data_IF_106248898040
#
_entry.id   IF_106248898040
#
_cell.length_a   1.000
_cell.length_b   1.000
_cell.length_c   1.000
_cell.angle_alpha   90.00
_cell.angle_beta   90.00
_cell.angle_gamma   90.00
#
_symmetry.space_group_name_H-M   'P 1'
#
loop_
_entity.id
_entity.type
_entity.pdbx_description
1 polymer ?
#
# COMPACT_ATOMS: atom_id res chain seq x y z
N UNK A 1 -9.27 -14.99 4.95
CA UNK A 1 -8.66 -14.28 5.50
C UNK A 1 -8.20 -13.25 4.71
N UNK A 2 -8.47 -11.90 4.79
CA UNK A 2 -8.05 -10.79 3.66
C UNK A 2 -6.65 -11.38 3.47
N UNK A 3 -5.45 -10.95 2.62
CA UNK A 3 -4.20 -10.98 2.50
C UNK A 3 -3.95 -9.26 2.61
N UNK A 4 -3.15 -9.10 3.65
CA UNK A 4 -2.85 -7.63 3.98
C UNK A 4 -1.60 -7.32 3.32
N UNK A 5 -1.28 -6.39 2.66
CA UNK A 5 0.30 -5.68 1.69
C UNK A 5 0.50 -4.28 1.97
N UNK A 6 1.73 -3.95 2.33
CA UNK A 6 2.06 -3.08 2.51
C UNK A 6 2.97 -1.84 1.27
N UNK A 7 2.72 -1.39 0.29
CA UNK A 7 3.39 -1.09 -0.77
C UNK A 7 4.43 0.24 0.39
N UNK A 8 5.42 -0.19 0.18
CA UNK A 8 6.45 0.70 1.18
C UNK A 8 8.02 1.16 -0.01
N UNK A 9 8.42 1.76 0.22
CA UNK A 9 10.20 2.06 -0.76
C UNK A 9 10.13 3.41 0.00
N UNK A 10 11.65 4.01 0.33
CA UNK A 10 12.04 5.09 1.29
C UNK A 10 11.85 6.20 0.36
N UNK A 11 12.18 6.31 -0.87
CA UNK A 11 12.03 6.77 -2.12
C UNK A 11 10.45 7.73 -2.63
N UNK A 12 10.60 8.54 -2.31
CA UNK A 12 9.55 9.45 -2.80
C UNK A 12 9.15 9.30 -4.94
N UNK A 13 8.10 9.41 -5.29
CA UNK A 13 7.81 8.91 -6.58
C UNK A 13 7.99 7.96 -7.36
N UNK A 14 8.16 6.98 -6.71
CA UNK A 14 8.31 5.79 -7.50
C UNK A 14 7.12 4.95 -7.33
N UNK A 15 5.69 5.69 -7.28
CA UNK A 15 4.76 4.73 -8.01
C UNK A 15 3.83 4.32 -6.68
N UNK A 16 4.23 4.04 -5.44
CA UNK A 16 3.66 3.74 -4.30
C UNK A 16 2.46 3.84 -4.74
N UNK A 17 1.46 5.01 -4.27
CA UNK A 17 0.15 5.56 -4.42
C UNK A 17 -0.30 5.07 -5.56
N UNK A 18 0.49 5.41 -6.89
CA UNK A 18 -0.47 4.70 -8.10
C UNK A 18 -0.28 3.29 -8.64
N UNK A 19 0.80 2.51 -7.81
CA UNK A 19 0.39 0.92 -7.32
C UNK A 19 -0.37 0.46 -6.60
N UNK A 20 -0.51 1.03 -5.51
CA UNK A 20 -1.67 0.77 -4.84
C UNK A 20 -3.15 1.18 -5.38
N UNK A 21 -3.65 2.45 -5.52
CA UNK A 21 -4.71 2.95 -6.35
C UNK A 21 -5.18 1.98 -7.57
N UNK A 22 -4.04 1.73 -8.40
CA UNK A 22 -4.11 1.00 -9.55
C UNK A 22 -4.80 -0.55 -9.42
N UNK A 23 -3.77 -0.74 -8.70
CA UNK A 23 -4.06 -2.71 -8.66
C UNK A 23 -5.21 -3.02 -8.07
N UNK A 24 -5.60 -1.71 -7.05
CA UNK A 24 -7.02 -2.35 -6.24
C UNK A 24 -7.83 -2.05 -7.06
N UNK A 25 -7.76 -0.93 -7.61
CA UNK A 25 -9.02 -1.16 -8.64
C UNK A 25 -9.18 -1.97 -9.82
N UNK A 26 -7.80 -2.23 -10.16
CA UNK A 26 -8.11 -3.90 -11.16
C UNK A 26 -8.94 -4.82 -10.05
N UNK A 27 -8.34 -5.24 -9.08
CA UNK A 27 -8.38 -6.68 -9.04
C UNK A 27 -10.42 -6.55 -8.32
N UNK A 28 -10.65 -5.31 -7.88
CA UNK A 28 -11.95 -4.76 -7.54
C UNK A 28 -12.89 -4.95 -8.68
N UNK A 29 -12.54 -4.10 -9.44
CA UNK A 29 -13.67 -4.13 -10.94
C UNK A 29 -13.63 -5.01 -12.15
N UNK A 30 -12.40 -5.78 -11.67
CA UNK A 30 -12.42 -7.24 -12.58
C UNK A 30 -11.67 -8.45 -12.66
N UNK A 31 -11.17 -8.42 -11.22
CA UNK A 31 -11.25 -9.74 -10.96
C UNK A 31 -12.21 -10.10 -9.38
N UNK A 32 -12.92 -9.28 -9.54
CA UNK A 32 -14.13 -9.41 -8.18
C UNK A 32 -14.15 -9.28 -7.31
N UNK A 33 -12.79 -9.34 -6.77
CA UNK A 33 -11.94 -9.05 -5.14
C UNK A 33 -13.04 -8.03 -3.92
N UNK A 34 -13.12 -8.06 -2.80
CA UNK A 34 -13.31 -6.88 -2.14
C UNK A 34 -11.91 -6.70 -1.67
N UNK A 35 -11.92 -5.11 -2.26
CA UNK A 35 -10.75 -4.33 -1.25
C UNK A 35 -10.92 -3.33 -0.79
N UNK A 36 -10.20 -2.80 0.84
CA UNK A 36 -9.94 -1.90 0.88
C UNK A 36 -8.29 -1.02 0.88
N UNK A 37 -8.39 -0.21 0.70
CA UNK A 37 -7.24 0.35 0.64
C UNK A 37 -7.24 1.27 2.20
N UNK A 38 -5.82 1.45 2.40
CA UNK A 38 -5.73 2.09 3.91
C UNK A 38 -4.64 3.20 3.83
N UNK A 39 -5.11 4.67 3.66
CA UNK A 39 -3.75 5.81 3.21
C UNK A 39 -3.27 6.47 4.76
N UNK A 40 -2.32 5.80 4.50
CA UNK A 40 -1.34 5.64 5.60
C UNK A 40 -0.45 6.97 5.53
N UNK A 41 -0.52 7.80 4.65
CA UNK A 41 0.31 8.90 3.75
C UNK A 41 -0.65 9.82 4.55
N UNK A 42 0.67 10.89 5.33
CA UNK A 42 0.07 12.34 5.32
C UNK A 42 -0.31 13.19 4.18
N UNK A 43 0.46 13.03 3.35
CA UNK A 43 -0.29 13.83 1.87
C UNK A 43 -1.49 13.29 1.41
N UNK A 44 -2.12 12.16 1.98
CA UNK A 44 -3.68 11.73 1.54
C UNK A 44 -4.21 11.72 -0.06
N UNK A 45 -2.67 11.10 -0.51
CA UNK A 45 -2.62 10.87 -2.06
C UNK A 45 -3.64 9.81 -2.28
N UNK A 46 -3.75 8.76 -1.70
CA UNK A 46 -4.73 7.67 -1.98
C UNK A 46 -5.79 8.19 -1.87
N UNK A 47 -5.86 8.90 -0.97
CA UNK A 47 -7.11 9.44 -0.36
C UNK A 47 -7.78 10.49 -1.66
N UNK A 48 -7.21 11.20 -2.04
CA UNK A 48 -7.45 12.68 -3.04
C UNK A 48 -7.48 11.65 -4.16
N UNK A 49 -6.89 10.78 -4.48
CA UNK A 49 -7.50 9.93 -5.96
C UNK A 49 -8.52 9.53 -5.97
N UNK A 50 -8.94 8.57 -4.75
CA UNK A 50 -9.98 8.00 -4.93
C UNK A 50 -11.24 9.11 -4.55
N UNK A 51 -11.39 10.08 -4.22
CA UNK A 51 -12.34 10.75 -3.38
C UNK A 51 -12.34 12.51 -4.13
N UNK A 52 -13.13 13.20 -4.27
CA UNK A 52 -12.94 14.28 -4.71
C UNK A 52 -12.99 15.10 -3.52
N UNK A 53 -12.12 16.25 -3.74
CA UNK A 53 -11.51 16.44 -2.53
C UNK A 53 -12.55 17.31 -1.69
N UNK A 54 -13.68 17.73 -1.97
CA UNK A 54 -14.45 18.49 -1.22
C UNK A 54 -15.38 17.00 -0.48
N UNK A 55 -15.44 16.07 -1.08
CA UNK A 55 -16.07 14.85 0.10
C UNK A 55 -15.15 14.81 1.01
N UNK A 56 -13.97 14.29 0.63
CA UNK A 56 -12.06 13.92 1.58
C UNK A 56 -12.82 15.29 2.76
N UNK A 57 -13.08 16.23 2.32
CA UNK A 57 -12.80 17.37 3.22
C UNK A 57 -13.98 17.07 4.26
N UNK A 58 -15.40 17.03 3.87
CA UNK A 58 -16.19 16.60 4.49
C UNK A 58 -16.36 15.32 5.92
N UNK A 59 -15.64 14.31 4.91
CA UNK A 59 -16.18 12.95 5.35
C UNK A 59 -14.84 13.58 6.48
N UNK A 60 -13.18 13.64 6.64
CA UNK A 60 -12.41 13.60 7.73
C UNK A 60 -12.66 14.86 8.73
N UNK A 61 -13.50 15.92 8.03
CA UNK A 61 -13.54 16.96 9.24
C UNK A 61 -14.68 16.97 10.05
N UNK A 62 -15.51 15.41 9.86
CA UNK A 62 -15.95 15.04 11.02
C UNK A 62 -15.57 14.45 12.54
N UNK A 63 -14.04 14.53 11.94
CA UNK A 63 -13.62 14.07 13.20
C UNK A 63 -13.25 12.83 13.74
N UNK A 64 -13.98 12.05 13.16
CA UNK A 64 -13.82 10.31 13.89
C UNK A 64 -13.80 9.43 12.67
N UNK A 65 -13.60 9.97 11.33
CA UNK A 65 -13.67 9.33 10.17
C UNK A 65 -12.61 8.92 9.09
N UNK A 66 -11.47 9.22 9.82
CA UNK A 66 -9.84 8.57 9.10
C UNK A 66 -9.17 7.74 9.91
N UNK A 67 -8.22 7.09 9.24
CA UNK A 67 -7.38 6.28 9.86
C UNK A 67 -6.17 7.47 11.36
N UNK A 68 -6.34 8.47 11.29
CA UNK A 68 -5.65 9.42 11.91
C UNK A 68 -6.69 9.08 13.81
N UNK A 69 -7.86 9.14 13.79
CA UNK A 69 -8.67 8.92 14.82
C UNK A 69 -8.41 7.39 15.67
N UNK A 70 -8.40 6.48 14.46
CA UNK A 70 -7.73 5.55 15.02
C UNK A 70 -6.33 5.39 16.00
N UNK A 71 -5.38 5.81 15.75
CA UNK A 71 -4.47 6.04 16.30
C UNK A 71 -4.84 6.73 17.11
N UNK A 72 -5.05 8.19 17.22
CA UNK A 72 -5.38 8.91 18.59
C UNK A 72 -6.03 7.80 20.10
N UNK A 73 -7.13 7.25 19.35
CA UNK A 73 -7.70 6.29 20.43
C UNK A 73 -6.80 5.34 20.60
N UNK A 74 -6.08 4.77 20.32
CA UNK A 74 -4.63 3.91 21.02
C UNK A 74 -3.74 4.65 22.28
N UNK A 75 -3.52 5.90 21.68
CA UNK A 75 -2.56 7.02 22.34
C UNK A 75 -3.39 7.16 23.34
N UNK A 76 -4.87 7.89 23.37
CA UNK A 76 -5.32 8.41 24.68
C UNK A 76 -6.36 7.43 25.04
N UNK A 77 -6.34 6.10 24.90
CA UNK A 77 -7.01 5.47 25.58
C UNK A 77 -8.70 5.68 25.31
N UNK A 78 -8.96 6.10 24.54
CA UNK A 78 -10.40 6.61 23.63
C UNK A 78 -11.01 5.49 22.84
N UNK A 79 -12.68 5.60 22.50
CA UNK A 79 -12.97 4.73 21.26
C UNK A 79 -13.82 5.79 20.89
N UNK A 80 -13.25 7.02 19.71
CA UNK A 80 -14.25 7.70 18.72
C UNK A 80 -14.09 6.68 17.61
N UNK A 81 -12.90 5.94 17.44
CA UNK A 81 -12.76 5.15 15.96
C UNK A 81 -14.10 4.23 15.56
N UNK A 82 -14.85 4.91 14.32
CA UNK A 82 -15.76 3.67 14.08
C UNK A 82 -15.45 3.36 12.33
N UNK A 83 -15.07 2.00 12.64
CA UNK A 83 -15.16 1.21 11.52
C UNK A 83 -15.69 1.63 10.21
N UNK A 84 -17.18 1.81 10.23
CA UNK A 84 -18.32 1.68 9.16
C UNK A 84 -18.78 2.80 8.99
N UNK A 85 -18.61 4.11 10.04
CA UNK A 85 -18.32 5.49 9.73
C UNK A 85 -17.12 5.81 9.23
N UNK A 86 -15.93 5.35 9.29
CA UNK A 86 -14.66 5.97 8.97
C UNK A 86 -14.50 5.76 7.33
N UNK A 87 -15.10 4.40 7.13
CA UNK A 87 -14.54 3.45 5.47
C UNK A 87 -15.27 4.00 4.55
N UNK A 88 -14.79 4.82 3.37
CA UNK A 88 -15.82 5.14 2.37
C UNK A 88 -16.25 3.71 1.59
N UNK A 89 -17.53 2.89 1.40
CA UNK A 89 -17.71 2.07 0.74
C UNK A 89 -17.73 2.36 -1.23
N UNK A 90 -17.08 1.57 -1.66
CA UNK A 90 -17.17 1.73 -3.48
C UNK A 90 -17.21 2.95 -4.17
N UNK A 91 -15.37 2.97 -3.93
CA UNK A 91 -14.77 4.22 -4.09
C UNK A 91 -14.18 3.70 -5.52
N UNK A 92 -13.80 4.40 -7.05
CA UNK A 92 -14.52 6.19 -6.26
C UNK A 92 -16.06 6.13 -6.59
N UNK A 93 -16.29 7.72 -6.23
CA UNK A 93 -18.09 7.68 -6.12
C UNK A 93 -18.33 9.14 -7.03
N UNK A 94 -19.12 8.73 -7.59
CA UNK A 94 -20.02 10.15 -8.21
C UNK A 94 -21.46 10.15 -7.88
N UNK A 95 -22.70 10.07 -8.42
CA UNK A 95 -23.93 9.64 -7.91
C UNK A 95 -23.49 8.19 -6.84
N UNK A 96 -23.07 7.22 -7.82
CA UNK A 96 -23.00 6.15 -7.57
C UNK A 96 -21.67 5.22 -7.47
N UNK A 97 -21.50 4.46 -6.50
CA UNK A 97 -20.10 3.73 -6.56
C UNK A 97 -19.63 3.48 -7.97
N UNK A 98 -18.64 3.53 -8.56
CA UNK A 98 -17.86 3.07 -9.63
C UNK A 98 -17.48 2.08 -9.65
N UNK A 99 -16.85 1.88 -8.57
CA UNK A 99 -16.37 0.19 -8.18
C UNK A 99 -16.84 -0.27 -6.89
N UNK A 100 -17.90 -0.81 -7.02
CA UNK A 100 -18.95 -1.24 -5.54
C UNK A 100 -18.04 -1.95 -4.43
N UNK A 101 -16.84 -2.73 -5.05
CA UNK A 101 -16.23 -3.82 -4.12
C UNK A 101 -14.51 -2.99 -3.53
N UNK A 102 -14.76 -1.68 -3.59
CA UNK A 102 -13.72 -1.31 -3.57
C UNK A 102 -13.42 -0.21 -2.43
N UNK A 103 -13.04 -0.23 -1.40
CA UNK A 103 -13.62 0.54 -0.39
C UNK A 103 -12.05 0.90 0.23
N UNK A 104 -12.32 2.35 0.89
CA UNK A 104 -11.17 3.09 1.11
C UNK A 104 -11.47 3.51 2.76
N UNK A 105 -10.24 3.61 3.75
CA UNK A 105 -10.21 4.02 5.16
C UNK A 105 -8.99 4.92 4.97
N UNK A 106 -9.49 6.70 4.65
CA UNK A 106 -8.79 7.43 4.32
C UNK A 106 -8.02 8.32 5.45
N UNK A 107 -6.72 8.53 4.88
CA UNK A 107 -6.01 9.71 5.35
C UNK A 107 -6.65 11.00 5.67
N UNK A 108 -5.99 11.99 6.88
CA UNK A 108 -5.91 12.65 6.99
C UNK A 108 -4.59 13.98 7.79
N UNK A 109 -4.21 14.85 7.10
CA UNK A 109 -2.94 15.63 7.10
C UNK A 109 -2.61 15.25 9.31
N UNK A 110 -3.33 15.05 9.21
CA UNK A 110 -3.17 15.23 11.11
C UNK A 110 -2.10 13.94 11.36
N UNK A 111 -1.89 13.05 10.24
CA UNK A 111 -1.35 11.85 10.64
C UNK A 111 -0.12 12.32 11.54
N UNK A 112 0.83 13.35 10.43
CA UNK A 112 1.82 13.91 10.96
C UNK A 112 1.77 13.98 12.56
N UNK A 113 1.01 14.49 13.25
CA UNK A 113 1.09 14.38 14.60
C UNK A 113 1.29 13.04 15.65
N UNK A 114 0.78 12.15 14.67
CA UNK A 114 0.79 10.99 15.07
C UNK A 114 2.49 10.12 15.75
N UNK A 115 3.45 10.61 14.92
CA UNK A 115 4.46 10.40 15.09
C UNK A 115 5.72 10.73 16.34
N UNK A 116 5.33 11.76 16.34
CA UNK A 116 5.55 12.58 17.71
C UNK A 116 4.42 11.84 19.02
N UNK A 117 3.57 12.01 18.98
CA UNK A 117 2.77 11.40 20.08
C UNK A 117 2.93 9.99 20.48
N UNK A 118 3.39 9.33 19.72
CA UNK A 118 4.01 7.40 19.77
C UNK A 118 4.71 7.66 20.19
N UNK A 119 6.10 8.64 20.49
CA UNK A 119 7.25 8.67 20.53
C UNK A 119 7.39 9.31 21.99
N UNK A 120 6.25 9.77 21.78
CA UNK A 120 6.47 10.52 23.26
C UNK A 120 5.59 9.59 24.49
N UNK A 121 4.86 8.74 24.12
CA UNK A 121 4.29 7.82 24.51
C UNK A 121 5.18 6.43 24.93
N UNK A 122 6.00 6.47 25.98
CA UNK A 122 6.84 5.72 25.86
C UNK A 122 6.81 3.80 26.20
N UNK A 123 5.08 3.57 26.66
CA UNK A 123 4.54 2.36 26.76
C UNK A 123 3.59 1.76 25.75
N UNK A 124 4.06 0.50 25.05
CA UNK A 124 3.66 -0.17 25.00
C UNK A 124 3.47 -0.77 23.43
N UNK A 125 3.10 -1.55 22.97
CA UNK A 125 2.97 -2.33 21.45
C UNK A 125 2.46 -1.26 20.62
N UNK A 126 2.65 -0.58 20.50
CA UNK A 126 2.91 1.03 19.63
C UNK A 126 2.38 0.74 17.87
N UNK A 127 3.22 -0.48 17.54
CA UNK A 127 3.69 -1.33 16.67
C UNK A 127 2.20 -1.99 15.61
N UNK A 128 1.09 -2.49 17.03
CA UNK A 128 -0.08 -2.95 16.53
C UNK A 128 -1.57 -2.50 16.51
N UNK A 129 -1.62 -1.04 16.68
CA UNK A 129 -2.93 0.02 16.87
C UNK A 129 -3.63 -0.51 15.67
N UNK A 130 -2.94 -0.26 14.60
CA UNK A 130 -3.46 -0.58 13.00
C UNK A 130 -4.20 -2.05 13.32
N UNK A 131 -3.52 -2.75 13.17
CA UNK A 131 -3.48 -4.21 12.97
C UNK A 131 -5.06 -4.68 14.09
N UNK A 132 -5.38 -4.02 15.57
CA UNK A 132 -5.94 -4.44 16.59
C UNK A 132 -7.51 -3.79 16.02
N UNK A 133 -7.63 -2.70 15.54
CA UNK A 133 -8.38 -1.71 15.21
C UNK A 133 -9.34 -2.70 14.00
N UNK A 134 -8.59 -3.06 13.01
CA UNK A 134 -9.00 -3.34 11.74
C UNK A 134 -9.37 -4.91 11.58
N UNK A 135 -8.10 -5.90 12.57
CA UNK A 135 -8.51 -7.47 12.78
C UNK A 135 -10.24 -8.14 12.90
N UNK A 136 -11.13 -7.19 13.72
CA UNK A 136 -12.58 -7.70 13.25
C UNK A 136 -13.35 -7.43 12.22
N UNK A 137 -12.76 -6.87 10.82
CA UNK A 137 -12.75 -6.23 9.85
C UNK A 137 -12.49 -7.52 8.66
N UNK A 138 -11.26 -7.83 9.11
CA UNK A 138 -10.33 -8.36 7.67
C UNK A 138 -11.07 -9.67 6.90
N UNK A 139 -12.08 -10.10 7.56
CA UNK A 139 -12.84 -11.16 6.50
C UNK A 139 -13.89 -10.43 5.61
N UNK A 140 -14.43 -9.40 6.04
CA UNK A 140 -14.52 -8.32 4.54
C UNK A 140 -14.27 -8.78 3.36
N UNK A 141 -12.87 -8.71 3.49
CA UNK A 141 -12.04 -8.30 2.47
C UNK A 141 -11.20 -9.67 1.87
N UNK A 142 -10.74 -9.37 0.76
CA UNK A 142 -9.68 -10.66 0.09
C UNK A 142 -8.65 -10.26 0.18
N UNK A 143 -8.53 -8.52 -0.13
CA UNK A 143 -7.24 -8.22 -0.19
C UNK A 143 -7.22 -6.67 1.01
N UNK A 144 -6.55 -6.47 1.69
CA UNK A 144 -6.23 -4.52 2.16
C UNK A 144 -5.19 -4.18 2.16
N UNK A 145 -5.03 -3.22 1.66
CA UNK A 145 -3.88 -2.52 1.02
C UNK A 145 -3.35 -1.15 1.73
N UNK A 146 -2.19 -1.25 2.28
CA UNK A 146 -1.36 0.15 3.13
C UNK A 146 -0.84 0.65 2.41
N UNK A 147 -1.26 1.70 2.01
CA UNK A 147 -0.36 2.92 0.98
C UNK A 147 0.83 3.69 1.87
N UNK A 148 1.95 3.34 2.25
CA UNK A 148 2.40 3.99 3.44
C UNK A 148 3.47 5.27 2.69
N UNK A 149 3.51 6.01 3.81
CA UNK A 149 4.63 7.15 3.00
C UNK A 149 6.45 6.67 2.97
N UNK A 150 7.12 7.45 2.67
CA UNK A 150 8.30 7.08 2.41
C UNK A 150 9.27 7.42 3.45
N UNK A 151 8.82 6.47 4.44
CA UNK A 151 9.39 5.80 5.82
C UNK A 151 9.07 4.81 6.53
N UNK A 152 9.94 4.75 7.49
CA UNK A 152 9.82 3.42 8.39
C UNK A 152 9.64 3.93 9.51
N UNK A 153 8.41 4.86 9.93
CA UNK A 153 8.52 5.50 11.26
C UNK A 153 6.70 4.65 11.87
N UNK A 154 6.94 5.03 13.00
CA UNK A 154 5.67 4.53 13.45
C UNK A 154 4.16 4.07 13.16
N UNK A 155 3.86 5.06 12.16
CA UNK A 155 2.55 4.71 10.80
C UNK A 155 3.07 3.78 10.18
N UNK A 156 3.77 3.56 9.15
CA UNK A 156 4.65 2.54 8.55
C UNK A 156 4.98 1.31 9.17
N UNK A 157 5.83 1.08 10.31
CA UNK A 157 5.15 0.06 11.18
C UNK A 157 4.27 -0.86 11.92
N UNK A 158 3.60 0.18 11.73
CA UNK A 158 2.28 -0.54 12.28
C UNK A 158 1.17 -1.31 11.11
N UNK A 159 1.60 -0.74 9.44
CA UNK A 159 1.37 -1.11 8.07
C UNK A 159 1.99 -3.24 8.09
N UNK A 160 2.85 -2.58 8.29
CA UNK A 160 4.22 -3.60 8.28
C UNK A 160 3.46 -4.76 9.43
N UNK A 161 3.04 -4.10 10.63
CA UNK A 161 3.16 -5.38 11.21
C UNK A 161 1.48 -5.83 11.12
N UNK A 162 0.82 -5.11 10.67
CA UNK A 162 -0.86 -5.80 9.86
C UNK A 162 -0.47 -6.60 8.89
N UNK A 163 0.13 -6.45 8.06
CA UNK A 163 0.43 -6.90 7.06
C UNK A 163 0.76 -8.61 6.92
N UNK A 164 0.95 -9.45 6.01
CA UNK A 164 1.74 -10.72 5.74
C UNK A 164 3.58 -10.31 4.67
N UNK A 165 2.74 -9.43 3.80
CA UNK A 165 3.97 -9.01 2.79
C UNK A 165 4.26 -7.37 2.65
N UNK A 166 5.50 -6.93 2.42
CA UNK A 166 5.28 -5.69 1.34
C UNK A 166 5.60 -6.52 0.11
N UNK A 167 5.09 -5.23 -0.59
CA UNK A 167 5.59 -4.88 -2.03
C UNK A 167 6.36 -3.49 -2.29
N UNK A 168 7.34 -3.41 -2.69
CA UNK A 168 8.47 -2.63 -3.06
C UNK A 168 7.97 -1.60 -4.89
N UNK A 169 7.47 -1.24 -5.10
CA UNK A 169 7.54 -0.47 -6.18
C UNK A 169 8.41 0.49 -6.18
N UNK A 170 9.53 0.42 -7.79
CA UNK A 170 10.64 1.18 -7.68
C UNK A 170 10.66 1.53 -8.93
N UNK A 171 11.34 2.67 -9.54
CA UNK A 171 11.90 2.96 -10.53
C UNK A 171 13.19 2.13 -10.84
N UNK A 172 13.62 1.45 -12.00
CA UNK A 172 15.04 0.66 -12.17
C UNK A 172 16.23 2.09 -12.64
N UNK A 173 16.67 2.65 -11.52
CA UNK A 173 17.79 3.42 -11.69
C UNK A 173 19.02 3.01 -10.57
N UNK A 174 19.81 3.17 -10.59
CA UNK A 174 21.05 2.63 -9.42
C UNK A 174 20.63 2.65 -8.05
N UNK A 175 20.24 4.12 -8.16
CA UNK A 175 19.79 4.69 -6.73
C UNK A 175 18.90 3.87 -5.89
N UNK A 176 18.07 3.31 -6.98
CA UNK A 176 17.26 1.87 -6.30
C UNK A 176 17.83 0.75 -5.55
N UNK A 177 18.85 0.61 -6.62
CA UNK A 177 19.20 -0.86 -5.77
C UNK A 177 20.10 -0.54 -4.50
N UNK A 178 20.66 0.43 -3.85
CA UNK A 178 20.83 0.67 -2.54
C UNK A 178 20.21 0.81 -1.73
N UNK A 179 18.94 1.45 -2.02
CA UNK A 179 18.00 1.60 -1.23
C UNK A 179 17.06 0.59 -0.95
N UNK A 180 17.01 -0.55 -2.29
CA UNK A 180 16.38 -1.65 -1.64
C UNK A 180 17.14 -3.07 -0.57
N UNK A 181 18.18 -2.83 -0.55
CA UNK A 181 19.00 -3.08 0.30
C UNK A 181 18.99 -2.48 1.67
N UNK A 182 18.89 -1.64 1.79
CA UNK A 182 18.86 -1.04 3.00
C UNK A 182 17.13 -1.03 3.62
N UNK A 183 16.20 -0.90 2.84
CA UNK A 183 14.94 -1.32 3.02
C UNK A 183 14.59 -3.27 3.24
N UNK A 184 15.23 -4.05 2.29
CA UNK A 184 14.95 -5.32 3.45
C UNK A 184 16.03 -5.46 4.35
N UNK A 185 16.56 -5.07 5.19
CA UNK A 185 17.33 -5.30 6.24
C UNK A 185 16.66 -4.88 7.14
N UNK A 186 15.96 -3.66 7.18
CA UNK A 186 14.98 -2.95 7.89
C UNK A 186 13.49 -3.31 7.91
N UNK A 187 13.35 -3.77 7.29
CA UNK A 187 11.72 -4.87 7.27
C UNK A 187 12.32 -6.06 7.74
N UNK A 188 13.08 -6.83 7.38
CA UNK A 188 13.52 -8.49 8.53
C UNK A 188 14.03 -8.02 9.68
N UNK A 189 15.22 -6.90 10.09
CA UNK A 189 15.13 -6.53 11.60
C UNK A 189 13.74 -6.40 12.51
N UNK A 190 12.74 -5.71 11.71
CA UNK A 190 11.34 -5.36 12.32
C UNK A 190 10.64 -6.68 12.38
N UNK A 191 10.63 -7.24 11.08
CA UNK A 191 10.02 -8.92 11.37
C UNK A 191 10.68 -9.41 12.74
N UNK A 192 11.53 -9.44 12.74
CA UNK A 192 12.81 -10.29 14.00
C UNK A 192 12.00 -9.66 14.60
N UNK A 193 11.94 -9.05 14.98
CA UNK A 193 11.62 -7.83 16.69
C UNK A 193 10.20 -8.42 16.91
N UNK A 194 9.46 -7.83 16.00
CA UNK A 194 7.97 -8.53 16.32
C UNK A 194 7.43 -10.08 15.99
N UNK A 195 8.41 -10.70 15.96
CA UNK A 195 8.31 -11.95 15.73
C UNK A 195 7.39 -12.98 17.12
N UNK A 196 7.86 -12.41 18.24
CA UNK A 196 6.67 -12.93 19.55
C UNK A 196 5.85 -11.99 19.66
N UNK A 197 4.88 -10.96 18.98
CA UNK A 197 3.89 -10.85 18.88
C UNK A 197 2.81 -10.91 17.83
N UNK A 198 3.02 -11.43 17.34
CA UNK A 198 2.44 -12.13 15.95
C UNK A 198 2.27 -13.59 16.29
N UNK A 199 0.31 -13.40 15.94
CA UNK A 199 0.00 -15.14 16.21
C UNK A 199 -1.19 -15.59 15.12
N UNK A 200 -0.76 -17.03 14.50
CA UNK A 200 -1.52 -17.36 13.79
C UNK A 200 -1.27 -17.14 12.12
N UNK A 201 0.00 -16.08 12.00
CA UNK A 201 0.40 -15.81 10.77
C UNK A 201 1.96 -15.77 10.78
N UNK A 202 2.23 -15.62 9.46
CA UNK A 202 4.09 -15.06 9.55
C UNK A 202 4.02 -13.60 9.90
N UNK A 203 5.41 -13.22 10.53
CA UNK A 203 6.12 -12.13 10.26
C UNK A 203 5.49 -11.48 8.69
N UNK A 204 5.59 -10.26 8.59
CA UNK A 204 5.82 -9.93 7.50
C UNK A 204 7.24 -9.70 6.43
N UNK A 205 6.97 -9.81 5.24
CA UNK A 205 8.14 -10.46 4.61
C UNK A 205 8.09 -9.39 3.02
N UNK A 206 9.51 -9.54 2.46
CA UNK A 206 9.08 -8.81 1.17
C UNK A 206 8.39 -9.74 0.39
N UNK A 207 7.38 -9.44 -0.46
CA UNK A 207 6.58 -10.59 -1.24
C UNK A 207 6.83 -10.48 -2.94
N UNK A 208 7.00 -8.75 -3.32
CA UNK A 208 7.39 -8.23 -4.48
C UNK A 208 7.71 -7.20 -4.73
N UNK A 209 8.24 -6.99 -5.89
CA UNK A 209 8.95 -5.51 -6.46
C UNK A 209 7.95 -5.39 -7.58
N UNK A 210 7.74 -4.07 -7.75
CA UNK A 210 7.40 -3.25 -9.01
C UNK A 210 7.87 -2.41 -9.84
N UNK A 211 8.14 -2.95 -10.91
CA UNK A 211 8.91 -1.69 -12.01
C UNK A 211 7.39 -0.85 -12.41
N UNK A 212 7.91 0.57 -11.98
CA UNK A 212 7.41 1.61 -12.84
C UNK A 212 7.96 2.63 -13.04
N UNK A 213 7.34 3.49 -14.13
CA UNK A 213 7.37 4.20 -14.94
C UNK A 213 8.54 4.06 -15.74
N UNK A 214 8.65 2.63 -16.10
CA UNK A 214 9.44 1.77 -17.18
C UNK A 214 9.41 2.45 -18.64
N UNK A 215 10.76 2.66 -19.21
CA UNK A 215 11.01 3.32 -20.38
C UNK A 215 11.59 2.06 -21.49
N UNK A 216 11.34 1.59 -22.48
CA UNK A 216 12.13 1.22 -23.37
C UNK A 216 12.71 1.67 -24.15
N UNK A 217 14.01 2.48 -23.48
CA UNK A 217 14.56 3.19 -24.51
C UNK A 217 16.49 2.81 -24.21
N UNK A 218 16.71 2.51 -24.44
CA UNK A 218 18.63 2.31 -24.09
C UNK A 218 18.70 0.77 -23.12
N UNK A 219 19.86 0.46 -22.73
CA UNK A 219 19.76 -0.46 -22.09
C UNK A 219 20.08 -0.38 -20.48
N UNK A 220 19.66 0.92 -20.01
CA UNK A 220 19.82 1.29 -18.62
C UNK A 220 18.89 0.82 -17.77
N UNK A 221 17.61 0.63 -18.10
CA UNK A 221 16.63 0.30 -17.78
C UNK A 221 16.78 -1.47 -17.68
N UNK A 222 17.04 -2.08 -18.65
CA UNK A 222 17.11 -3.44 -18.51
C UNK A 222 18.61 -3.96 -17.66
N UNK A 223 19.29 -3.22 -17.91
CA UNK A 223 20.60 -3.55 -16.98
C UNK A 223 20.23 -3.27 -15.67
N UNK A 224 19.81 -2.33 -14.90
CA UNK A 224 19.25 -2.24 -13.70
C UNK A 224 18.06 -3.43 -12.88
N UNK A 225 16.99 -3.50 -14.23
CA UNK A 225 16.34 -4.56 -13.36
C UNK A 225 16.72 -5.83 -13.15
N UNK A 226 17.72 -6.35 -14.28
CA UNK A 226 19.06 -7.22 -14.08
C UNK A 226 19.60 -7.60 -12.73
N UNK A 227 19.86 -6.45 -12.68
CA UNK A 227 20.71 -6.01 -11.29
C UNK A 227 19.97 -6.13 -10.11
N UNK A 228 18.69 -5.58 -10.00
CA UNK A 228 17.34 -6.21 -8.76
C UNK A 228 17.44 -7.19 -8.67
N UNK A 229 16.78 -8.21 -10.04
CA UNK A 229 16.82 -9.84 -9.98
C UNK A 229 18.02 -10.30 -9.65
N UNK A 230 19.39 -9.93 -9.59
CA UNK A 230 20.78 -10.68 -8.79
C UNK A 230 20.31 -10.03 -7.56
N UNK A 231 20.17 -9.24 -7.05
CA UNK A 231 20.13 -8.95 -6.01
C UNK A 231 18.97 -9.43 -5.11
N UNK A 232 17.84 -9.46 -5.85
CA UNK A 232 16.96 -10.36 -4.60
C UNK A 232 17.17 -11.33 -4.33
N UNK A 233 17.60 -12.29 -5.84
CA UNK A 233 18.16 -13.63 -5.60
C UNK A 233 19.11 -13.96 -4.43
N UNK A 234 20.02 -13.16 -4.22
CA UNK A 234 20.80 -12.74 -2.96
C UNK A 234 20.31 -13.04 -1.84
N UNK A 235 19.22 -12.09 -1.88
CA UNK A 235 18.20 -11.63 -0.42
C UNK A 235 17.79 -13.18 -0.09
N UNK A 236 17.00 -13.66 -1.27
CA UNK A 236 16.26 -15.11 -0.87
C UNK A 236 16.97 -15.88 -0.26
N UNK A 237 18.67 -16.11 -0.97
CA UNK A 237 19.31 -16.98 -0.09
C UNK A 237 20.05 -16.39 0.85
N UNK A 238 19.73 -15.32 1.18
CA UNK A 238 19.91 -14.91 2.72
C UNK A 238 18.92 -14.31 3.53
N UNK A 239 17.91 -15.33 3.74
CA UNK A 239 16.23 -15.29 4.18
C UNK A 239 15.62 -13.56 4.33
N UNK A 240 16.45 -12.35 3.18
CA UNK A 240 16.09 -11.46 3.70
C UNK A 240 14.49 -10.74 3.25
N UNK A 241 13.95 -11.59 2.31
CA UNK A 241 12.98 -11.82 1.63
C UNK A 241 12.53 -12.99 1.83
N UNK A 242 10.80 -12.90 1.25
CA UNK A 242 9.96 -14.01 1.09
C UNK A 242 10.80 -15.04 -0.04
N UNK A 243 10.59 -16.51 0.32
CA UNK A 243 11.69 -17.02 -1.05
C UNK A 243 11.18 -17.37 -2.25
N UNK A 244 9.94 -16.80 -2.04
CA UNK A 244 8.87 -16.55 -3.72
C UNK A 244 8.79 -15.56 -4.39
N UNK A 245 9.34 -14.46 -2.90
CA UNK A 245 9.86 -12.58 -4.15
C UNK A 245 10.29 -12.73 -5.30
N UNK A 246 9.35 -11.98 -6.30
CA UNK A 246 9.38 -11.56 -7.36
C UNK A 246 9.47 -10.41 -8.00
N UNK A 247 10.08 -10.20 -8.79
CA UNK A 247 9.60 -8.70 -9.96
C UNK A 247 8.42 -9.04 -10.69
N UNK A 248 7.39 -8.70 -10.36
CA UNK A 248 6.15 -8.73 -11.36
C UNK A 248 6.17 -8.06 -12.21
N UNK A 249 5.81 -8.84 -13.23
CA UNK A 249 5.18 -8.21 -14.71
C UNK A 249 3.84 -7.91 -15.11
N UNK A 250 3.85 -7.31 -16.12
CA UNK A 250 4.32 -6.31 -16.94
C UNK A 250 4.70 -4.76 -16.25
N UNK A 251 6.19 -4.89 -16.48
CA UNK A 251 6.29 -3.47 -15.80
C UNK A 251 5.30 -2.34 -16.27
N UNK A 252 5.15 -1.08 -15.12
CA UNK A 252 4.00 -0.28 -15.71
C UNK A 252 5.16 0.94 -16.40
N UNK A 253 4.79 0.66 -17.58
CA UNK A 253 5.40 2.12 -18.12
C UNK A 253 5.24 3.47 -17.79
N UNK A 254 5.99 4.40 -18.19
CA UNK A 254 5.35 5.78 -18.51
C UNK A 254 4.73 6.34 -19.07
N UNK A 255 3.52 6.63 -18.66
CA UNK A 255 2.25 6.82 -18.75
C UNK A 255 1.63 8.32 -18.52
N UNK A 256 1.02 9.15 -19.55
CA UNK A 256 0.72 10.56 -19.11
C UNK A 256 -0.92 10.50 -18.52
N UNK A 257 -1.30 9.27 -19.08
CA UNK A 257 -2.56 8.75 -18.60
C UNK A 257 -2.77 8.31 -17.21
N UNK A 258 -1.65 7.86 -16.33
CA UNK A 258 -1.68 7.65 -14.93
C UNK A 258 -1.89 8.92 -14.09
N UNK A 259 -0.98 10.06 -14.92
CA UNK A 259 -0.76 11.40 -14.17
C UNK A 259 -2.12 12.11 -13.87
N UNK A 260 -2.47 12.15 -15.62
CA UNK A 260 -3.67 12.93 -15.60
C UNK A 260 -5.15 12.14 -14.80
N UNK A 261 -4.96 10.59 -14.26
CA UNK A 261 -6.19 10.20 -13.82
C UNK A 261 -5.93 10.49 -12.22
N UNK A 262 -4.97 11.19 -11.47
CA UNK A 262 -4.77 11.67 -10.32
C UNK A 262 -6.05 13.22 -10.19
N UNK A 263 -5.99 14.02 -11.34
CA UNK A 263 -6.91 15.40 -11.60
C UNK A 263 -8.18 14.91 -11.20
N UNK A 264 -8.72 13.59 -11.87
CA UNK A 264 -9.78 13.41 -11.85
C UNK A 264 -10.36 12.29 -11.22
N UNK A 265 -9.53 12.04 -10.16
CA UNK A 265 -9.49 11.58 -8.68
C UNK A 265 -10.22 10.13 -9.18
N UNK A 266 -9.95 9.30 -10.67
CA UNK A 266 -10.07 7.78 -10.93
C UNK A 266 -9.06 7.37 -10.70
N UNK A 267 -8.92 5.93 -10.75
CA UNK A 267 -8.29 4.94 -11.25
C UNK A 267 -7.58 4.80 -12.56
N UNK A 268 -6.83 4.28 -13.46
CA UNK A 268 -6.70 5.16 -14.89
C UNK A 268 -7.14 4.29 -15.28
N UNK A 269 -7.58 2.95 -15.17
CA UNK A 269 -8.72 2.08 -15.63
C UNK A 269 -9.86 2.62 -15.71
N UNK A 270 -10.78 3.64 -15.50
CA UNK A 270 -11.77 4.22 -15.18
C UNK A 270 -11.25 5.42 -16.03
N UNK A 271 -10.22 6.17 -16.27
CA UNK A 271 -10.15 7.18 -16.76
C UNK A 271 -10.01 7.51 -18.46
N UNK A 272 -8.65 6.42 -18.54
CA UNK A 272 -8.69 6.14 -19.69
C UNK A 272 -8.30 4.56 -19.91
N UNK A 273 -9.27 4.01 -20.24
CA UNK A 273 -9.30 2.17 -20.39
C UNK A 273 -8.24 1.78 -21.29
N UNK A 274 -8.27 2.51 -22.35
CA UNK A 274 -7.34 1.87 -23.38
C UNK A 274 -5.88 2.66 -23.73
N UNK A 275 -5.65 3.13 -22.63
CA UNK A 275 -4.24 3.87 -22.20
C UNK A 275 -3.23 2.55 -22.07
N UNK A 276 -1.84 2.85 -22.47
CA UNK A 276 -1.18 1.58 -21.96
C UNK A 276 -1.23 1.60 -20.40
N UNK A 277 -0.63 2.77 -19.40
CA UNK A 277 -1.33 2.56 -18.42
C UNK A 277 -2.15 1.60 -17.79
N UNK A 278 -3.22 1.91 -18.27
CA UNK A 278 -4.63 1.00 -17.75
C UNK A 278 -4.44 -0.43 -18.20
N UNK A 279 -3.83 -0.68 -19.65
CA UNK A 279 -3.60 -1.89 -19.82
C UNK A 279 -2.44 -2.83 -19.33
N UNK A 280 -1.44 -2.03 -18.69
CA UNK A 280 -0.10 -2.62 -17.84
C UNK A 280 -0.52 -2.84 -16.38
N UNK A 281 -1.36 -1.84 -15.55
CA UNK A 281 -1.81 -2.16 -14.28
C UNK A 281 -2.92 -3.20 -14.75
N UNK A 282 -3.81 -3.38 -15.41
CA UNK A 282 -5.28 -4.59 -15.87
C UNK A 282 -4.06 -6.21 -15.73
N UNK A 283 -3.14 -6.18 -16.56
CA UNK A 283 -2.22 -7.46 -16.74
C UNK A 283 -1.42 -7.72 -15.33
N UNK A 284 -0.81 -6.28 -14.74
CA UNK A 284 -0.09 -6.38 -13.73
C UNK A 284 -1.11 -7.15 -12.41
N UNK A 285 -2.17 -6.46 -12.48
CA UNK A 285 -2.75 -6.89 -11.58
C UNK A 285 -3.44 -8.35 -11.40
N UNK A 286 -3.73 -9.01 -12.34
CA UNK A 286 -4.09 -10.21 -12.70
C UNK A 286 -2.48 -11.39 -12.34
N UNK A 287 -1.47 -10.65 -12.50
CA UNK A 287 -0.21 -11.44 -12.19
C UNK A 287 0.01 -11.66 -10.42
N UNK A 288 -0.76 -10.17 -9.87
CA UNK A 288 -0.53 -10.03 -8.82
C UNK A 288 -1.50 -10.76 -7.83
N UNK A 289 -2.33 -11.05 -8.07
CA UNK A 289 -3.34 -12.00 -7.52
C UNK A 289 -3.18 -13.48 -7.48
N UNK A 290 -2.58 -13.73 -8.73
CA UNK A 290 -2.30 -14.83 -8.72
C UNK A 290 -1.15 -15.52 -7.62
N UNK A 291 0.31 -14.14 -8.15
CA UNK A 291 1.39 -14.37 -7.03
C UNK A 291 0.73 -14.52 -5.49
N UNK A 292 0.05 -13.67 -5.33
CA UNK A 292 -0.40 -13.46 -3.27
C UNK A 292 -1.25 -14.80 -3.19
N UNK A 293 -1.92 -15.24 -3.78
CA UNK A 293 -2.88 -16.08 -3.76
C UNK A 293 -2.20 -17.68 -3.93
N UNK A 294 -0.88 -17.92 -4.49
CA UNK A 294 -0.24 -18.79 -4.10
C UNK A 294 0.58 -19.27 -2.73
N UNK A 295 0.99 -17.83 -2.52
CA UNK A 295 1.67 -17.44 -1.22
C UNK A 295 0.74 -18.00 0.57
N UNK A 296 -0.26 -18.05 -0.33
CA UNK A 296 -1.77 -18.11 1.09
C UNK A 296 -2.28 -19.72 1.03
#
# INVERSE_FOLDING_TARGET
MAVCISFINFKGGVGKTASTVNIAACLAAYEHKRVLVVDLDPQCNSSLWLMQPQAWREHVGKGRRSVYQLFRDHINGTHVFDFDEAVVRGVPRREFPLIASLDLLPASVELLKIEDQIYQNKYGQFFSYLYKSLKPHLSEYDYVFFDCPPNLYAVTKNALFASEYCVVPYVPDFLSLSGFQVLAEQVDAFAKRISGYVTGRKPVSIGALLVSHYRAVGNVFAQAINEMEMQLNKFKAGELVAAEAEILQPYIRYCVAVAESTDEHLPVVLHKVNSIGAQDYFQLAKAFDKHFQSLT
#
